data_IF_467099597907
#
_entry.id   IF_467099597907
#
_cell.length_a   1.000
_cell.length_b   1.000
_cell.length_c   1.000
_cell.angle_alpha   90.00
_cell.angle_beta   90.00
_cell.angle_gamma   90.00
#
_symmetry.space_group_name_H-M   'P 1'
#
loop_
_entity.id
_entity.type
_entity.pdbx_description
1 polymer ?
#
# COMPACT_ATOMS: atom_id res chain seq x y z
N UNK A 1 -10.33 10.61 4.58
CA UNK A 1 -9.35 9.23 4.84
C UNK A 1 -10.32 8.41 3.87
N UNK A 2 -9.41 7.82 2.41
CA UNK A 2 -10.08 7.06 1.44
C UNK A 2 -10.47 5.79 1.90
N UNK A 3 -9.72 5.30 2.86
CA UNK A 3 -9.17 4.03 3.54
C UNK A 3 -9.67 3.67 4.88
N UNK A 4 -10.14 3.04 5.21
CA UNK A 4 -9.98 2.31 7.13
C UNK A 4 -9.85 0.96 7.19
N UNK A 5 -9.67 1.05 8.52
CA UNK A 5 -9.20 -0.64 9.58
C UNK A 5 -10.55 -1.48 8.92
N UNK A 6 -10.20 -2.76 7.90
CA UNK A 6 -11.17 -3.76 7.68
C UNK A 6 -11.71 -3.59 6.46
N UNK A 7 -11.29 -2.51 5.42
CA UNK A 7 -11.68 -2.55 3.88
C UNK A 7 -10.59 -3.75 3.43
N UNK A 8 -11.22 -4.00 2.76
CA UNK A 8 -10.42 -4.93 1.61
C UNK A 8 -10.28 -4.27 0.42
N UNK A 9 -8.92 -3.99 -0.08
CA UNK A 9 -8.10 -3.47 -1.19
C UNK A 9 -7.73 -4.45 -2.04
N UNK A 10 -7.36 -3.75 -3.19
CA UNK A 10 -6.57 -4.68 -4.22
C UNK A 10 -5.33 -3.75 -4.52
N UNK A 11 -4.03 -4.69 -4.18
CA UNK A 11 -2.84 -4.20 -4.75
C UNK A 11 -2.72 -4.07 -6.14
N UNK A 12 -1.86 -3.11 -6.43
CA UNK A 12 -1.45 -2.49 -8.02
C UNK A 12 -0.23 -1.72 -7.45
N UNK A 13 0.67 -1.56 -8.77
CA UNK A 13 1.62 -1.46 -8.89
C UNK A 13 1.73 0.13 -8.95
N UNK A 14 2.68 0.61 -8.01
CA UNK A 14 2.76 1.99 -8.06
C UNK A 14 3.69 2.48 -9.74
N UNK A 15 2.86 3.29 -10.57
CA UNK A 15 3.43 3.89 -12.07
C UNK A 15 4.25 5.14 -11.36
N UNK A 16 5.80 4.59 -11.96
CA UNK A 16 6.73 5.17 -11.55
C UNK A 16 6.46 6.66 -12.49
N UNK A 17 6.06 8.02 -12.06
CA UNK A 17 6.01 9.19 -12.47
C UNK A 17 7.34 9.33 -13.22
N UNK A 18 7.35 10.05 -14.40
CA UNK A 18 8.37 10.46 -15.07
C UNK A 18 9.02 11.70 -14.49
N UNK A 19 8.17 12.13 -14.01
CA UNK A 19 8.92 13.56 -13.04
C UNK A 19 9.62 13.60 -12.00
N UNK A 20 9.46 12.62 -11.24
CA UNK A 20 9.38 12.42 -9.88
C UNK A 20 10.82 12.29 -9.15
N UNK A 21 10.90 14.46 -8.98
CA UNK A 21 12.47 14.99 -8.61
C UNK A 21 12.30 14.75 -6.72
N UNK A 22 12.81 14.38 -6.53
CA UNK A 22 13.03 14.53 -4.71
C UNK A 22 12.19 14.04 -3.79
N UNK A 23 10.20 13.96 -4.08
CA UNK A 23 9.70 13.54 -3.09
C UNK A 23 9.49 11.83 -3.28
N UNK A 24 10.46 10.96 -3.95
CA UNK A 24 10.15 10.07 -4.09
C UNK A 24 11.40 8.82 -3.20
N UNK A 25 11.65 9.76 -1.95
CA UNK A 25 12.26 9.00 -1.26
C UNK A 25 11.33 8.64 -0.04
N UNK A 26 10.55 9.14 0.09
CA UNK A 26 9.30 8.40 1.00
C UNK A 26 8.45 7.40 0.68
N UNK A 27 8.38 8.15 -0.86
CA UNK A 27 7.52 7.07 -1.80
C UNK A 27 8.35 5.91 -2.48
N UNK A 28 9.50 5.70 -2.33
CA UNK A 28 10.21 4.43 -2.46
C UNK A 28 9.93 3.34 -1.98
N UNK A 29 8.99 3.50 -0.96
CA UNK A 29 8.46 2.13 0.03
C UNK A 29 8.22 1.00 -0.57
N UNK A 30 8.32 0.73 -2.41
CA UNK A 30 8.19 -0.59 -3.28
C UNK A 30 9.69 -1.09 -3.15
N UNK A 31 8.97 -2.73 -2.81
CA UNK A 31 10.47 -3.30 -2.88
C UNK A 31 9.92 -4.34 -3.93
N UNK A 32 10.86 -5.12 -4.43
CA UNK A 32 10.31 -6.31 -5.84
C UNK A 32 10.15 -7.28 -4.72
N UNK A 33 10.29 -7.38 -3.63
CA UNK A 33 9.79 -8.64 -2.69
C UNK A 33 8.14 -8.45 -2.26
N UNK A 34 7.53 -7.25 -2.81
CA UNK A 34 5.97 -6.63 -2.49
C UNK A 34 5.51 -7.06 -4.02
N UNK A 35 6.10 -7.49 -4.95
CA UNK A 35 5.66 -8.36 -6.43
C UNK A 35 4.74 -9.17 -6.20
N UNK A 36 4.94 -10.14 -5.40
CA UNK A 36 3.61 -11.27 -5.17
C UNK A 36 2.70 -10.97 -4.64
N UNK A 37 2.10 -9.77 -4.14
CA UNK A 37 0.81 -9.12 -3.83
C UNK A 37 0.17 -8.21 -4.96
N UNK A 38 0.96 -8.14 -5.90
CA UNK A 38 0.25 -7.41 -7.18
C UNK A 38 -1.04 -8.40 -7.60
N UNK A 39 -2.12 -7.35 -7.70
CA UNK A 39 -3.34 -7.99 -7.82
C UNK A 39 -4.50 -8.92 -6.76
N UNK A 40 -3.67 -8.92 -6.07
CA UNK A 40 -4.30 -10.03 -4.84
C UNK A 40 -5.07 -8.90 -4.00
N UNK A 41 -6.27 -9.38 -3.50
CA UNK A 41 -7.03 -8.33 -2.13
C UNK A 41 -6.47 -9.17 -0.88
N UNK A 42 -5.94 -7.45 0.11
CA UNK A 42 -5.69 -7.80 1.15
C UNK A 42 -6.43 -6.93 2.02
N UNK A 43 -6.52 -7.46 3.25
CA UNK A 43 -7.31 -6.54 4.32
C UNK A 43 -6.77 -5.47 5.15
N UNK A 44 -6.59 -4.14 5.20
CA UNK A 44 -6.30 -2.75 6.21
C UNK A 44 -6.24 -3.00 7.32
N UNK A 45 -5.40 -3.42 8.33
CA UNK A 45 -4.82 -3.60 9.73
C UNK A 45 -4.98 -2.53 10.48
N UNK A 46 -4.02 -1.66 9.56
CA UNK A 46 -3.46 -0.57 10.43
C UNK A 46 -3.20 0.89 8.97
N UNK A 47 -3.45 2.01 9.99
CA UNK A 47 -3.29 2.94 9.02
C UNK A 47 -2.64 4.22 9.83
N UNK A 48 -1.32 4.33 9.16
CA UNK A 48 -0.83 5.08 9.71
C UNK A 48 -0.12 6.90 9.37
N UNK A 49 0.06 7.91 9.72
CA UNK A 49 0.27 9.15 9.07
C UNK A 49 1.81 9.89 9.06
N UNK A 50 2.77 9.65 8.45
CA UNK A 50 3.87 10.11 8.14
C UNK A 50 4.16 11.11 7.17
N UNK A 51 4.67 12.70 7.67
CA UNK A 51 4.70 13.52 6.55
C UNK A 51 3.62 13.55 5.57
N UNK A 52 2.52 14.19 6.49
CA UNK A 52 1.60 13.85 5.30
C UNK A 52 0.81 13.11 4.08
N UNK A 53 1.82 11.63 4.52
CA UNK A 53 1.57 10.64 3.58
C UNK A 53 0.80 9.67 4.35
N UNK A 54 -0.34 8.80 3.51
CA UNK A 54 -1.09 8.03 4.34
C UNK A 54 -0.21 6.36 4.22
N UNK A 55 0.26 5.76 5.14
CA UNK A 55 0.75 4.41 4.97
C UNK A 55 -0.11 3.82 5.35
N UNK A 56 -0.81 2.14 4.90
CA UNK A 56 -1.56 1.11 5.43
C UNK A 56 -0.59 -0.38 5.47
N UNK A 57 -1.28 -0.60 6.32
CA UNK A 57 -0.30 -2.03 6.96
C UNK A 57 -1.99 -3.10 6.77
N UNK A 58 -1.19 -4.19 5.89
CA UNK A 58 -2.39 -5.36 5.57
C UNK A 58 -2.26 -6.43 6.52
N UNK A 59 -3.43 -7.35 7.02
CA UNK A 59 -3.48 -8.67 7.52
C UNK A 59 -2.17 -9.65 6.95
N UNK A 60 -2.16 -9.84 5.61
CA UNK A 60 -2.05 -11.26 4.93
C UNK A 60 -0.36 -10.75 4.98
N UNK A 61 0.25 -9.94 4.89
CA UNK A 61 1.73 -9.66 5.15
C UNK A 61 2.32 -9.57 6.45
N UNK A 62 1.30 -9.82 7.39
CA UNK A 62 2.12 -9.38 8.87
C UNK A 62 3.09 -9.51 9.60
N UNK A 63 3.67 -10.51 9.32
CA UNK A 63 5.19 -11.27 9.36
C UNK A 63 6.30 -11.21 8.86
N UNK A 64 6.19 -10.45 7.56
CA UNK A 64 6.68 -9.82 6.51
C UNK A 64 8.12 -8.73 7.38
N UNK A 65 8.67 -8.77 6.21
CA UNK A 65 9.72 -7.05 6.37
C UNK A 65 9.81 -6.93 7.82
N UNK A 66 10.69 -7.91 8.74
CA UNK A 66 11.08 -7.95 10.10
C UNK A 66 9.91 -8.10 11.01
N UNK A 67 9.00 -8.82 10.59
CA UNK A 67 7.43 -9.34 11.41
C UNK A 67 6.84 -7.63 11.67
N UNK A 68 6.74 -6.28 10.89
CA UNK A 68 5.92 -5.42 10.70
C UNK A 68 5.14 -5.31 9.80
N UNK A 69 5.28 -6.01 8.40
CA UNK A 69 4.50 -6.01 7.24
C UNK A 69 4.94 -5.00 6.07
N UNK A 70 4.55 -4.98 4.95
CA UNK A 70 4.89 -3.96 3.89
C UNK A 70 4.23 -2.34 4.54
N UNK A 71 4.83 -1.47 4.36
CA UNK A 71 4.38 -0.04 3.82
C UNK A 71 3.45 -0.02 2.65
N UNK A 72 2.04 0.29 2.70
CA UNK A 72 1.49 0.15 1.59
C UNK A 72 1.31 1.74 1.10
N UNK A 73 1.45 2.52 0.24
CA UNK A 73 1.04 3.85 0.46
C UNK A 73 -1.03 3.70 -0.71
N UNK A 74 -1.46 4.76 -0.59
CA UNK A 74 -2.86 4.99 -1.23
C UNK A 74 -2.51 4.65 -2.81
N UNK A 75 -1.29 5.15 -3.31
CA UNK A 75 -1.06 4.90 -4.81
C UNK A 75 -0.88 3.24 -5.05
N UNK A 76 -0.72 2.73 -4.25
CA UNK A 76 -0.24 0.74 -4.11
C UNK A 76 -1.55 0.01 -4.08
N UNK A 77 -2.69 0.81 -3.72
CA UNK A 77 -3.87 0.14 -3.30
C UNK A 77 -4.87 0.65 -4.34
N UNK A 78 -6.01 0.14 -4.60
CA UNK A 78 -7.46 0.49 -5.35
C UNK A 78 -8.30 -0.24 -4.34
N UNK A 79 -9.55 0.78 -4.49
CA UNK A 79 -10.87 -0.09 -3.90
C UNK A 79 -11.28 -1.29 -4.77
N UNK A 80 -12.23 -1.89 -4.04
CA UNK A 80 -13.31 -3.03 -5.06
C UNK A 80 -13.84 -2.40 -5.22
N UNK A 81 -14.00 -2.25 -7.08
CA UNK A 81 -14.97 -1.90 -7.67
C UNK A 81 -16.55 -2.33 -7.24
N UNK A 82 -17.24 -1.92 -6.44
CA UNK A 82 -18.50 -2.71 -6.39
C UNK A 82 -19.33 -2.91 -7.43
N UNK A 83 -19.68 -3.85 -7.61
CA UNK A 83 -20.72 -4.91 -8.67
C UNK A 83 -22.16 -4.70 -8.55
N UNK A 84 -22.11 -3.72 -9.30
CA UNK A 84 -23.84 -3.02 -9.33
C UNK A 84 -24.23 -3.81 -10.23
#
# INVERSE_FOLDING_TARGET
MKYKIGDKVRIIKKEAKEDALEEDIINSAWNQDMDKYLGKIMTIKGVTSILDCKIYNMEEDEKENYGRGWAWTEEMIEELASVS
#
